data_IF_327792928995
#
_entry.id   IF_327792928995
#
_cell.length_a   1.000
_cell.length_b   1.000
_cell.length_c   1.000
_cell.angle_alpha   90.00
_cell.angle_beta   90.00
_cell.angle_gamma   90.00
#
_symmetry.space_group_name_H-M   'P 1'
#
loop_
_entity.id
_entity.type
_entity.pdbx_description
1 polymer ?
#
# COMPACT_ATOMS: atom_id res chain seq x y z
N UNK A 1 37.47 10.80 4.59
CA UNK A 1 36.33 10.25 3.33
C UNK A 1 35.66 9.36 3.54
N UNK A 2 36.50 8.08 4.19
CA UNK A 2 35.19 6.85 3.79
C UNK A 2 34.12 7.04 5.09
N UNK A 3 34.63 7.70 6.21
CA UNK A 3 32.78 8.18 6.93
C UNK A 3 31.94 8.90 6.19
N UNK A 4 32.52 10.26 5.77
CA UNK A 4 31.93 11.16 4.80
C UNK A 4 30.82 10.12 4.42
N UNK A 5 31.59 9.49 3.09
CA UNK A 5 30.90 8.78 2.34
C UNK A 5 29.79 7.38 2.77
N UNK A 6 30.17 7.43 4.07
CA UNK A 6 29.35 5.93 4.75
C UNK A 6 27.73 7.16 5.27
N UNK A 7 27.99 8.02 6.18
CA UNK A 7 27.11 9.30 5.94
C UNK A 7 25.92 10.18 5.21
N UNK A 8 26.87 10.45 3.41
CA UNK A 8 26.21 10.59 2.81
C UNK A 8 25.28 9.37 1.90
N UNK A 9 25.91 8.42 1.83
CA UNK A 9 25.02 6.91 1.99
C UNK A 9 23.59 6.72 2.63
N UNK A 10 23.66 7.14 4.01
CA UNK A 10 22.56 6.61 4.90
C UNK A 10 21.89 7.97 4.73
N UNK A 11 22.23 9.31 4.47
CA UNK A 11 21.05 10.20 4.19
C UNK A 11 20.59 9.94 2.83
N UNK A 12 20.83 9.49 1.58
CA UNK A 12 20.64 8.82 0.68
C UNK A 12 19.30 7.94 0.71
N UNK A 13 19.83 7.02 1.83
CA UNK A 13 19.32 5.88 2.06
C UNK A 13 17.25 6.51 2.97
N UNK A 14 18.08 7.59 3.72
CA UNK A 14 16.68 8.20 4.60
C UNK A 14 15.58 8.63 3.68
N UNK A 15 16.65 9.41 2.35
CA UNK A 15 15.60 9.81 0.89
C UNK A 15 14.84 8.79 0.23
N UNK A 16 15.55 8.08 0.34
CA UNK A 16 14.90 6.25 -0.37
C UNK A 16 14.12 5.98 -0.07
N UNK A 17 14.14 5.61 1.80
CA UNK A 17 12.85 5.20 2.66
C UNK A 17 11.61 6.09 2.66
N UNK A 18 11.68 7.44 2.62
CA UNK A 18 10.58 8.39 2.61
C UNK A 18 10.13 8.70 1.22
N UNK A 19 10.64 8.14 0.68
CA UNK A 19 10.39 8.26 -0.92
C UNK A 19 9.48 7.13 -1.52
N UNK A 20 9.80 5.51 -0.92
CA UNK A 20 8.97 5.05 -0.78
C UNK A 20 7.83 4.70 -0.17
N UNK A 21 7.73 5.08 1.05
CA UNK A 21 6.75 5.23 1.73
C UNK A 21 5.34 6.49 1.38
N UNK A 22 6.07 7.41 1.14
CA UNK A 22 5.35 8.42 0.80
C UNK A 22 4.37 8.36 -0.85
N UNK A 23 5.50 8.05 -1.81
CA UNK A 23 5.05 8.05 -3.17
C UNK A 23 4.69 6.85 -3.28
N UNK A 24 5.25 5.59 -2.69
CA UNK A 24 4.42 4.03 -2.60
C UNK A 24 2.77 4.12 -2.46
N UNK A 25 2.58 4.62 -0.92
CA UNK A 25 1.10 4.95 -0.55
C UNK A 25 0.66 5.57 -1.20
N UNK A 26 1.13 7.13 -1.59
CA UNK A 26 0.40 7.88 -2.75
C UNK A 26 -0.59 7.30 -3.62
N UNK A 27 0.63 6.34 -4.26
CA UNK A 27 0.89 6.09 -5.37
C UNK A 27 -0.69 4.93 -5.45
N UNK A 28 -0.62 3.56 -4.59
CA UNK A 28 -1.37 3.13 -4.00
C UNK A 28 -3.05 3.83 -3.39
N UNK A 29 -3.37 4.70 -2.76
CA UNK A 29 -4.02 5.48 -2.58
C UNK A 29 -4.85 6.17 -3.96
N UNK A 30 -4.17 6.84 -4.80
CA UNK A 30 -4.61 7.08 -6.06
C UNK A 30 -4.83 6.49 -7.32
N UNK A 31 -4.50 4.66 -7.34
CA UNK A 31 -4.50 3.91 -8.19
C UNK A 31 -3.19 4.33 -9.65
N UNK A 32 -2.17 5.08 -9.04
CA UNK A 32 -1.71 5.19 -9.70
C UNK A 32 -0.12 4.59 -10.18
N UNK A 33 -0.17 3.44 -11.26
CA UNK A 33 0.89 2.38 -11.24
C UNK A 33 2.74 3.11 -11.30
N UNK A 34 2.74 4.09 -12.29
CA UNK A 34 3.76 4.49 -12.29
C UNK A 34 4.65 5.19 -10.42
N UNK A 35 3.72 5.23 -9.92
CA UNK A 35 3.88 5.81 -8.50
C UNK A 35 4.17 4.99 -7.57
N UNK A 36 3.46 4.01 -7.59
CA UNK A 36 3.86 2.42 -7.05
C UNK A 36 5.38 1.82 -7.79
N UNK A 37 5.60 1.87 -8.15
CA UNK A 37 7.01 1.48 -9.53
C UNK A 37 7.95 2.12 -8.91
N UNK A 38 8.15 3.47 -8.91
CA UNK A 38 9.03 4.56 -7.40
C UNK A 38 8.83 3.96 -6.46
N UNK A 39 7.98 3.65 -5.41
CA UNK A 39 8.12 2.99 -4.65
C UNK A 39 9.16 1.87 -4.68
N UNK A 40 8.87 0.90 -5.32
CA UNK A 40 9.46 -0.31 -5.58
C UNK A 40 10.94 0.11 -6.21
N UNK A 41 11.16 0.91 -6.84
CA UNK A 41 12.43 1.15 -6.94
C UNK A 41 13.36 1.93 -5.78
N UNK A 42 12.59 2.48 -5.02
CA UNK A 42 13.18 3.37 -3.55
C UNK A 42 13.33 2.44 -2.55
N UNK A 43 12.89 1.34 -2.70
CA UNK A 43 12.88 0.26 -1.69
C UNK A 43 14.55 -0.43 -2.08
N UNK A 44 14.63 -0.88 -2.84
CA UNK A 44 15.78 -1.42 -4.11
C UNK A 44 17.13 -0.77 -3.98
N UNK A 45 16.82 0.55 -3.79
CA UNK A 45 17.98 1.82 -3.85
C UNK A 45 18.49 1.88 -2.61
N UNK A 46 16.95 1.90 -1.97
CA UNK A 46 17.92 1.90 0.03
C UNK A 46 18.52 1.14 0.38
N UNK A 47 18.29 -0.44 0.05
CA UNK A 47 19.71 -1.10 0.53
C UNK A 47 20.54 -1.18 -0.45
N UNK A 48 20.86 -0.49 -1.67
CA UNK A 48 22.08 -0.39 -2.13
C UNK A 48 22.58 0.72 -0.87
N UNK A 49 21.91 1.72 -1.02
CA UNK A 49 22.83 2.51 -0.41
C UNK A 49 23.14 2.37 1.32
N UNK A 50 22.28 1.65 2.45
CA UNK A 50 22.92 1.43 4.04
C UNK A 50 23.26 0.32 2.97
N UNK A 51 23.80 -0.91 2.35
CA UNK A 51 24.66 -1.54 2.45
C UNK A 51 26.04 -1.08 2.13
N UNK A 52 26.18 0.09 1.69
CA UNK A 52 26.97 1.16 0.69
C UNK A 52 27.49 1.92 2.65
N UNK A 53 26.62 2.33 3.10
CA UNK A 53 27.11 2.92 4.33
C UNK A 53 27.67 1.92 5.21
N UNK A 54 27.09 0.83 5.64
CA UNK A 54 27.61 -0.65 6.43
C UNK A 54 28.76 -0.61 6.07
N UNK A 55 29.06 -0.88 4.55
CA UNK A 55 30.19 -1.17 4.39
C UNK A 55 31.23 -0.32 4.62
N UNK A 56 31.36 0.97 4.53
CA UNK A 56 31.97 2.56 5.07
C UNK A 56 32.33 2.30 6.14
N UNK A 57 31.45 1.97 7.23
CA UNK A 57 31.89 1.67 8.89
C UNK A 57 32.17 0.51 8.90
N UNK A 58 32.20 -1.00 8.33
CA UNK A 58 33.35 -2.12 8.18
C UNK A 58 34.42 -1.40 7.83
N UNK A 59 34.84 -0.90 6.75
CA UNK A 59 35.71 -0.35 6.35
C UNK A 59 36.74 0.80 7.55
N UNK A 60 35.75 1.76 7.86
CA UNK A 60 36.54 2.45 9.23
C UNK A 60 36.70 1.64 10.22
N UNK A 61 36.41 0.82 10.74
CA UNK A 61 36.75 -0.41 11.86
C UNK A 61 38.16 -1.34 11.85
N UNK A 62 37.27 -1.60 10.33
CA UNK A 62 38.86 -2.63 10.03
C UNK A 62 40.32 -1.58 9.80
N UNK A 63 40.19 -0.65 9.34
CA UNK A 63 41.38 0.13 9.01
C UNK A 63 41.52 1.17 10.08
N UNK A 64 41.21 1.02 11.41
CA UNK A 64 41.46 1.62 12.81
C UNK A 64 41.31 3.13 12.37
N UNK A 65 40.22 3.97 11.89
CA UNK A 65 40.07 5.13 11.65
C UNK A 65 39.56 5.69 13.12
N UNK A 66 40.36 5.88 14.01
CA UNK A 66 39.74 6.63 15.22
C UNK A 66 39.71 8.10 15.37
N UNK A 67 39.73 8.65 14.17
CA UNK A 67 38.91 9.84 13.58
C UNK A 67 37.11 9.49 13.86
N UNK A 68 36.78 8.56 13.60
CA UNK A 68 35.15 8.17 14.00
C UNK A 68 35.02 7.70 15.50
N UNK A 69 34.44 8.27 16.22
CA UNK A 69 33.85 8.34 17.63
C UNK A 69 33.98 7.18 17.39
N UNK A 70 32.54 5.97 17.06
CA UNK A 70 32.34 5.04 17.31
C UNK A 70 33.47 3.80 17.26
N UNK A 71 34.36 4.11 16.30
CA UNK A 71 35.57 3.39 16.07
C UNK A 71 36.58 3.12 17.20
N UNK A 72 36.67 4.33 17.54
CA UNK A 72 37.98 4.99 18.74
C UNK A 72 37.57 4.37 20.38
N UNK A 73 35.82 4.15 20.20
CA UNK A 73 35.40 3.72 20.96
C UNK A 73 34.83 2.37 21.49
N UNK A 74 35.16 1.29 20.21
CA UNK A 74 35.17 0.36 20.60
C UNK A 74 36.27 -0.81 19.22
N UNK A 75 37.04 -0.12 19.27
CA UNK A 75 38.32 -1.21 18.25
C UNK A 75 39.80 -0.69 18.74
N UNK A 76 40.53 -1.05 18.77
CA UNK A 76 42.02 -0.66 18.91
C UNK A 76 43.08 -1.41 18.01
N UNK A 77 44.41 -0.81 17.52
CA UNK A 77 45.30 -1.20 16.52
C UNK A 77 45.34 -3.42 17.28
N UNK A 78 45.61 -3.33 17.92
CA UNK A 78 46.23 -5.13 18.65
C UNK A 78 44.90 -5.90 18.14
N UNK A 79 44.00 -5.24 18.01
CA UNK A 79 42.32 -6.61 18.30
C UNK A 79 42.50 -6.80 16.98
N UNK A 80 42.21 -8.41 16.76
CA UNK A 80 41.93 -8.93 15.55
C UNK A 80 41.24 -8.85 14.53
N UNK A 81 41.66 -8.77 13.17
CA UNK A 81 40.61 -8.09 12.00
C UNK A 81 39.08 -8.60 12.21
N UNK A 82 39.00 -9.97 12.68
CA UNK A 82 37.97 -10.93 12.91
C UNK A 82 36.75 -10.27 13.80
N UNK A 83 37.22 -9.53 15.07
CA UNK A 83 36.52 -8.67 15.89
C UNK A 83 36.55 -7.19 15.56
N UNK A 84 37.32 -6.50 14.97
CA UNK A 84 37.25 -4.98 14.11
C UNK A 84 36.11 -5.22 13.62
N UNK A 85 35.76 -6.53 12.55
CA UNK A 85 34.97 -6.41 11.31
C UNK A 85 33.45 -6.85 12.45
N UNK A 86 33.39 -7.42 13.01
CA UNK A 86 32.28 -7.47 14.51
C UNK A 86 31.96 -6.30 15.16
N UNK A 87 33.15 -5.46 15.67
CA UNK A 87 32.92 -4.30 16.61
C UNK A 87 32.22 -3.57 15.62
N UNK A 88 31.57 -3.40 14.53
CA UNK A 88 30.51 -2.31 13.60
C UNK A 88 28.96 -2.93 13.80
N UNK A 89 28.86 -3.74 14.44
CA UNK A 89 27.59 -3.50 15.36
C UNK A 89 27.78 -4.14 16.83
N UNK A 90 28.63 -3.63 17.79
CA UNK A 90 29.05 -4.04 19.08
C UNK A 90 28.83 -2.93 19.67
N UNK A 91 27.91 -1.45 19.12
CA UNK A 91 27.69 -0.63 19.42
C UNK A 91 26.66 -0.19 19.24
N UNK A 92 25.46 0.70 20.46
CA UNK A 92 24.44 1.28 19.84
C UNK A 92 23.76 1.58 18.56
N UNK A 93 25.08 2.59 17.58
CA UNK A 93 25.15 3.28 17.06
C UNK A 93 24.88 2.07 15.52
N UNK A 94 26.42 1.43 15.89
CA UNK A 94 26.80 0.29 14.84
C UNK A 94 25.54 -0.79 14.67
N UNK A 95 24.65 -1.38 15.39
CA UNK A 95 23.60 -1.98 16.03
C UNK A 95 22.57 -1.82 15.52
N UNK A 96 21.99 -0.72 15.74
CA UNK A 96 20.83 -0.03 14.90
C UNK A 96 21.27 0.37 13.38
N UNK A 97 22.23 0.77 12.98
CA UNK A 97 22.47 0.46 11.06
C UNK A 97 22.48 -0.80 10.80
N UNK A 98 23.10 -2.00 11.67
CA UNK A 98 22.74 -2.97 10.98
C UNK A 98 21.40 -3.65 11.41
N UNK A 99 20.56 -3.30 12.14
CA UNK A 99 19.18 -3.33 12.04
C UNK A 99 18.47 -2.64 11.03
N UNK A 100 18.89 -1.57 10.62
CA UNK A 100 18.04 -0.76 9.17
C UNK A 100 18.45 -1.53 8.17
N UNK A 101 19.61 -1.92 8.27
CA UNK A 101 19.94 -2.89 6.85
C UNK A 101 19.02 -4.16 6.64
N UNK A 102 19.21 -4.97 8.04
CA UNK A 102 17.65 -6.13 7.70
C UNK A 102 17.22 -5.57 7.43
N UNK A 103 15.98 -4.52 7.70
CA UNK A 103 14.65 -4.20 7.02
C UNK A 103 14.98 -3.90 5.91
N UNK A 104 16.08 -3.15 5.48
CA UNK A 104 15.82 -2.89 3.95
C UNK A 104 16.15 -4.25 3.42
N UNK A 105 16.99 -4.97 4.00
CA UNK A 105 16.90 -6.54 3.00
C UNK A 105 15.73 -7.56 3.09
N UNK A 106 14.91 -7.27 4.50
CA UNK A 106 13.34 -7.84 4.12
C UNK A 106 12.33 -6.92 3.15
N UNK A 107 12.93 -5.87 3.23
CA UNK A 107 12.15 -4.99 2.17
C UNK A 107 12.07 -5.45 0.69
N UNK A 108 13.42 -5.29 0.36
CA UNK A 108 13.87 -5.74 -0.91
C UNK A 108 13.41 -7.15 -1.18
N UNK A 109 13.33 -8.20 -0.56
CA UNK A 109 13.03 -9.06 -0.54
C UNK A 109 11.49 -8.88 -0.49
N UNK A 110 10.51 -8.34 0.15
CA UNK A 110 9.10 -8.20 -0.57
C UNK A 110 8.47 -7.89 -2.11
N UNK A 111 10.00 -6.60 -2.29
CA UNK A 111 10.14 -6.44 -4.02
C UNK A 111 10.53 -7.35 -5.06
N UNK A 112 10.83 -8.84 -4.56
CA UNK A 112 11.13 -9.82 -5.39
C UNK A 112 10.59 -11.01 -5.18
N UNK A 113 10.08 -11.05 -4.29
CA UNK A 113 8.98 -12.59 -4.06
C UNK A 113 7.75 -12.21 -3.86
N UNK A 114 6.76 -11.15 -3.94
CA UNK A 114 5.75 -10.96 -3.95
C UNK A 114 4.85 -10.40 -5.02
N UNK A 115 5.64 -11.50 -6.14
CA UNK A 115 5.26 -10.79 -7.61
C UNK A 115 3.50 -11.29 -7.86
N UNK A 116 3.04 -12.58 -7.03
CA UNK A 116 2.00 -12.87 -7.14
C UNK A 116 0.73 -11.81 -6.92
N UNK A 117 1.05 -10.86 -5.61
CA UNK A 117 -0.03 -10.07 -5.08
C UNK A 117 -0.48 -8.42 -6.18
N UNK A 118 -1.38 -8.04 -5.77
CA UNK A 118 -1.86 -6.94 -6.31
C UNK A 118 -0.83 -5.66 -5.84
N UNK A 119 -0.42 -4.77 -7.25
CA UNK A 119 0.48 -3.64 -7.09
C UNK A 119 0.10 -2.65 -6.36
N UNK A 120 -0.91 -2.83 -5.96
CA UNK A 120 -1.50 -1.58 -4.43
C UNK A 120 -1.32 -2.16 -3.35
N UNK A 121 -1.52 -3.72 -3.37
CA UNK A 121 -0.94 -4.34 -2.50
C UNK A 121 0.70 -4.19 -1.77
N UNK A 122 1.26 -4.33 -2.68
CA UNK A 122 2.73 -4.60 -2.56
C UNK A 122 2.87 -3.11 -2.17
N UNK A 123 2.97 -2.20 -2.79
CA UNK A 123 2.72 -0.50 -2.78
C UNK A 123 2.75 -0.05 -1.38
N UNK A 124 1.65 -0.71 -0.54
CA UNK A 124 1.13 -0.23 0.70
C UNK A 124 2.25 -1.02 1.62
N UNK A 125 2.53 -1.96 1.49
CA UNK A 125 3.64 -3.11 2.61
C UNK A 125 4.61 -2.14 2.42
N UNK A 126 5.39 -2.06 1.25
CA UNK A 126 6.37 -0.77 0.99
C UNK A 126 6.52 -0.14 1.70
N UNK A 127 5.06 1.14 1.76
CA UNK A 127 5.39 2.06 2.26
C UNK A 127 5.04 2.37 3.94
N UNK A 128 4.49 0.91 4.03
CA UNK A 128 4.50 0.65 5.42
C UNK A 128 5.79 0.55 6.08
N UNK A 129 6.27 -0.52 5.77
CA UNK A 129 8.01 -0.68 5.93
C UNK A 129 9.08 0.40 5.35
N UNK A 130 9.13 1.35 4.59
CA UNK A 130 9.30 2.44 4.50
C UNK A 130 9.05 3.43 5.27
N UNK A 131 8.19 3.71 6.15
CA UNK A 131 7.73 4.55 7.50
C UNK A 131 8.53 4.13 8.59
N UNK A 132 8.59 2.78 8.54
CA UNK A 132 9.91 2.16 9.67
C UNK A 132 10.72 2.45 9.18
N UNK A 133 11.17 1.93 8.80
CA UNK A 133 12.61 2.66 8.29
C UNK A 133 12.93 4.26 8.05
N UNK A 134 12.35 4.91 7.87
CA UNK A 134 12.65 6.14 7.60
C UNK A 134 13.03 7.01 8.78
N UNK A 135 12.20 6.40 10.21
CA UNK A 135 12.01 6.49 11.70
C UNK A 135 13.34 6.16 12.15
N UNK A 136 14.03 4.86 12.04
CA UNK A 136 15.06 4.18 12.49
C UNK A 136 15.98 5.32 12.21
N UNK A 137 16.17 5.39 10.41
CA UNK A 137 17.21 6.36 9.64
C UNK A 137 17.68 8.00 10.37
N UNK A 138 15.97 8.16 10.45
CA UNK A 138 15.90 9.42 11.27
C UNK A 138 16.27 9.84 12.75
N UNK A 139 16.35 8.78 13.54
CA UNK A 139 16.82 8.93 14.81
C UNK A 139 18.17 8.08 14.81
N UNK A 140 18.29 7.43 13.60
CA UNK A 140 20.33 6.90 13.87
C UNK A 140 20.88 8.60 13.34
N UNK A 141 20.44 9.06 12.50
CA UNK A 141 21.32 10.04 11.85
C UNK A 141 21.43 11.14 12.16
N UNK A 142 20.49 11.52 13.56
CA UNK A 142 20.15 12.86 14.47
C UNK A 142 20.60 12.44 16.04
N UNK A 143 21.00 11.35 16.36
CA UNK A 143 20.68 11.07 17.48
C UNK A 143 22.11 9.74 17.91
N UNK A 144 21.99 8.88 16.68
CA UNK A 144 23.16 7.86 17.15
C UNK A 144 23.82 7.05 16.12
N UNK A 145 24.40 8.86 15.48
CA UNK A 145 25.10 8.51 14.30
C UNK A 145 26.17 7.93 14.19
N UNK A 146 26.28 6.90 13.62
CA UNK A 146 27.66 5.73 13.65
C UNK A 146 29.24 5.91 12.63
N UNK A 147 29.07 7.59 12.21
CA UNK A 147 30.17 8.35 11.42
C UNK A 147 30.54 9.61 11.91
N UNK A 148 30.03 9.80 13.30
CA UNK A 148 30.13 11.12 14.07
C UNK A 148 32.03 11.39 14.01
N UNK A 149 32.34 11.94 13.99
CA UNK A 149 33.48 12.49 14.35
C UNK A 149 34.23 13.12 15.53
N UNK A 150 35.63 12.67 15.66
CA UNK A 150 36.11 12.77 16.84
C UNK A 150 37.38 13.61 16.54
N UNK A 151 37.30 14.99 16.52
CA UNK A 151 38.35 16.09 16.31
C UNK A 151 39.29 16.48 17.28
N UNK A 152 40.16 16.47 17.77
CA UNK A 152 41.35 16.00 17.31
C UNK A 152 41.14 13.89 17.15
N UNK A 153 41.18 13.28 16.56
CA UNK A 153 41.46 11.93 16.15
C UNK A 153 42.47 11.28 17.22
N UNK A 154 41.76 10.32 18.08
CA UNK A 154 41.94 9.52 19.23
C UNK A 154 43.50 8.83 18.78
N UNK A 155 44.25 8.94 19.47
CA UNK A 155 45.78 8.49 19.06
C UNK A 155 45.63 6.82 18.86
N UNK A 156 44.54 6.43 19.85
CA UNK A 156 44.59 5.04 20.12
C UNK A 156 42.87 4.74 20.59
N UNK A 157 42.33 3.81 20.24
CA UNK A 157 41.33 3.19 20.51
C UNK A 157 41.17 2.39 22.00
N UNK A 158 39.79 2.58 22.38
CA UNK A 158 39.19 1.32 23.52
C UNK A 158 38.98 0.08 22.71
N UNK A 159 39.32 -0.80 23.85
CA UNK A 159 38.78 -2.28 23.53
C UNK A 159 37.68 -3.29 22.96
N UNK A 160 37.19 -3.54 22.29
CA UNK A 160 35.36 -4.39 22.20
C UNK A 160 35.12 -4.78 23.22
N UNK A 161 34.00 -4.47 23.91
CA UNK A 161 33.09 -5.28 24.76
C UNK A 161 33.66 -6.99 24.73
N UNK A 162 34.12 -7.44 25.66
CA UNK A 162 34.89 -8.72 25.82
C UNK A 162 33.91 -10.00 25.38
N UNK A 163 32.62 -9.70 25.30
CA UNK A 163 31.85 -10.52 25.29
C UNK A 163 31.59 -10.78 23.83
N UNK A 164 31.79 -9.75 22.92
CA UNK A 164 31.73 -9.99 21.58
C UNK A 164 33.22 -10.08 20.83
N UNK A 165 34.29 -10.92 21.82
CA UNK A 165 35.11 -11.61 21.56
C UNK A 165 35.03 -12.89 21.45
N UNK A 166 33.69 -13.70 21.96
CA UNK A 166 33.34 -14.66 21.47
C UNK A 166 32.48 -14.95 20.47
N UNK A 167 32.59 -16.15 19.41
CA UNK A 167 32.29 -16.18 18.25
C UNK A 167 30.58 -16.37 18.39
N UNK A 168 30.12 -16.72 19.57
CA UNK A 168 28.68 -17.02 19.46
C UNK A 168 28.04 -16.05 19.33
N UNK A 169 28.65 -15.08 20.87
CA UNK A 169 28.33 -13.64 20.73
C UNK A 169 28.33 -12.61 19.49
N UNK A 170 29.29 -13.08 19.07
CA UNK A 170 29.38 -12.22 17.27
C UNK A 170 28.51 -12.35 16.19
N UNK A 171 28.30 -13.74 16.38
CA UNK A 171 27.03 -13.96 15.31
C UNK A 171 25.47 -13.91 16.00
N UNK A 172 25.16 -13.59 17.34
CA UNK A 172 24.14 -13.63 17.72
C UNK A 172 23.01 -12.48 17.50
N UNK A 173 24.03 -10.81 17.22
CA UNK A 173 22.97 -9.80 16.90
C UNK A 173 22.54 -10.15 15.26
N UNK A 174 23.33 -10.32 14.82
CA UNK A 174 22.84 -10.21 13.33
C UNK A 174 21.93 -11.20 12.74
N UNK A 175 21.86 -12.83 13.97
CA UNK A 175 20.82 -14.22 13.30
C UNK A 175 19.74 -13.22 14.25
N UNK A 176 19.62 -12.44 15.34
CA UNK A 176 18.38 -12.42 16.24
C UNK A 176 17.95 -11.04 15.25
N UNK A 177 18.36 -10.14 14.67
CA UNK A 177 17.99 -9.08 13.94
C UNK A 177 17.41 -9.65 12.53
N UNK A 178 17.92 -10.98 12.04
CA UNK A 178 17.15 -11.48 10.96
C UNK A 178 15.81 -11.83 10.93
N UNK A 179 15.68 -12.73 12.27
CA UNK A 179 14.44 -12.86 12.59
C UNK A 179 13.62 -12.03 13.11
N UNK A 180 13.92 -11.29 14.47
CA UNK A 180 12.98 -9.85 14.58
C UNK A 180 12.54 -9.12 13.85
N UNK A 181 13.74 -8.59 12.82
CA UNK A 181 13.33 -7.64 12.04
C UNK A 181 12.23 -8.26 11.07
N UNK A 182 12.60 -8.97 10.56
CA UNK A 182 11.47 -10.18 9.64
C UNK A 182 9.91 -9.95 10.09
N UNK A 183 9.70 -9.56 11.59
CA UNK A 183 7.93 -9.46 11.78
C UNK A 183 7.86 -8.05 11.30
N UNK A 184 8.29 -7.50 10.88
CA UNK A 184 8.03 -5.60 10.53
C UNK A 184 7.29 -6.18 9.25
N UNK A 185 7.74 -7.37 8.59
CA UNK A 185 6.95 -7.64 7.21
C UNK A 185 5.46 -8.29 7.28
N UNK A 186 5.33 -9.04 8.47
CA UNK A 186 3.99 -9.35 8.98
C UNK A 186 2.91 -8.29 9.15
N UNK A 187 3.67 -7.37 9.96
CA UNK A 187 3.25 -5.89 11.10
C UNK A 187 2.98 -5.26 9.33
N UNK A 188 3.36 -5.24 8.40
CA UNK A 188 3.52 -4.15 7.30
C UNK A 188 2.32 -4.83 6.19
N UNK A 189 1.89 -6.23 6.49
CA UNK A 189 1.11 -6.82 5.45
C UNK A 189 -0.29 -6.53 6.37
N UNK A 190 -0.11 -6.90 8.04
CA UNK A 190 -1.46 -6.65 8.57
C UNK A 190 -2.15 -5.07 8.65
N UNK A 191 -1.08 -3.86 8.36
CA UNK A 191 -1.58 -2.53 7.93
C UNK A 191 -1.63 -2.41 6.65
N UNK A 192 -1.49 -2.99 6.09
CA UNK A 192 -1.59 -2.85 4.64
C UNK A 192 -3.09 -3.45 4.34
N UNK A 193 -3.76 -4.76 5.16
CA UNK A 193 -4.99 -5.31 4.72
C UNK A 193 -6.21 -4.32 4.83
N UNK A 194 -6.48 -3.44 5.70
CA UNK A 194 -7.63 -2.76 5.99
C UNK A 194 -7.44 -1.60 4.48
N UNK A 195 -5.87 -1.15 4.13
CA UNK A 195 -6.06 -0.14 3.69
C UNK A 195 -6.60 -0.19 1.98
N UNK A 196 -6.56 -1.55 1.42
CA UNK A 196 -6.94 -2.43 0.44
C UNK A 196 -8.68 -2.89 0.79
N UNK A 197 -9.09 -2.92 1.72
CA UNK A 197 -10.57 -3.37 1.86
C UNK A 197 -11.22 -1.97 2.20
N UNK A 198 -10.74 -1.31 2.42
CA UNK A 198 -11.01 0.11 2.04
C UNK A 198 -11.51 0.62 0.80
N UNK A 199 -10.25 0.68 -0.06
CA UNK A 199 -10.26 0.54 -1.42
C UNK A 199 -11.02 0.10 -1.83
N UNK A 200 -11.54 -1.18 -1.60
CA UNK A 200 -12.60 -2.04 -2.23
C UNK A 200 -13.61 -1.27 -2.01
N UNK A 201 -14.39 -1.35 -0.69
CA UNK A 201 -15.70 -0.44 -0.42
C UNK A 201 -15.82 0.82 -1.19
N UNK A 202 -15.28 1.27 -1.48
CA UNK A 202 -15.68 2.58 -2.50
C UNK A 202 -15.81 2.57 -3.95
N UNK A 203 -15.44 1.00 -4.43
CA UNK A 203 -15.84 0.89 -5.82
C UNK A 203 -17.43 -0.22 -6.07
N UNK A 204 -17.94 -0.56 -4.79
CA UNK A 204 -19.46 -1.23 -4.99
C UNK A 204 -19.81 -0.30 -5.23
N UNK A 205 -20.94 -0.80 -6.55
CA UNK A 205 -21.99 -0.20 -6.09
C UNK A 205 -23.04 -1.08 -5.71
N UNK A 206 -23.72 -1.04 -4.61
CA UNK A 206 -24.32 -1.59 -4.02
C UNK A 206 -26.33 -1.21 -4.99
N UNK A 207 -26.65 -2.84 -4.78
CA UNK A 207 -28.23 -2.68 -5.19
C UNK A 207 -29.11 -2.76 -4.22
N UNK A 208 -29.75 -1.80 -4.25
CA UNK A 208 -31.18 -1.23 -3.21
C UNK A 208 -32.24 -1.23 -3.46
N UNK A 209 -32.79 -2.11 -2.85
CA UNK A 209 -34.63 -1.41 -3.37
C UNK A 209 -35.42 -0.60 -2.69
N UNK A 210 -36.50 -0.36 -3.36
CA UNK A 210 -37.31 1.39 -2.52
C UNK A 210 -37.50 1.29 -1.15
N UNK A 211 -38.06 -0.05 -0.66
CA UNK A 211 -38.12 -0.30 1.10
C UNK A 211 -36.76 0.40 2.26
N UNK A 212 -35.68 -0.13 1.04
CA UNK A 212 -34.35 -0.06 1.51
C UNK A 212 -33.96 1.27 1.93
N UNK A 213 -33.92 2.23 0.62
CA UNK A 213 -34.13 3.18 0.44
C UNK A 213 -34.47 4.10 0.88
N UNK A 214 -35.99 3.77 1.74
CA UNK A 214 -36.92 4.59 2.34
C UNK A 214 -36.69 4.58 4.10
N UNK A 215 -35.99 3.68 4.03
CA UNK A 215 -35.96 3.31 5.81
C UNK A 215 -34.23 4.40 6.04
N UNK A 216 -33.68 4.25 4.87
CA UNK A 216 -32.03 5.30 5.16
C UNK A 216 -30.88 4.35 4.91
N UNK A 217 -31.35 3.43 4.41
CA UNK A 217 -30.15 2.36 3.73
C UNK A 217 -29.15 2.81 2.74
N UNK A 218 -29.90 4.21 1.97
CA UNK A 218 -29.00 4.53 0.67
C UNK A 218 -28.40 5.16 1.31
N UNK A 219 -26.88 5.21 0.31
CA UNK A 219 -25.56 6.35 1.07
C UNK A 219 -26.02 7.42 -0.01
N UNK A 220 -25.97 8.17 0.81
CA UNK A 220 -25.87 9.62 0.91
C UNK A 220 -24.76 10.67 -0.33
N UNK A 221 -24.91 11.01 -0.90
CA UNK A 221 -24.01 11.54 -2.38
C UNK A 221 -23.48 10.44 -3.13
N UNK A 222 -23.44 9.41 -3.14
CA UNK A 222 -22.98 8.34 -3.88
C UNK A 222 -23.90 7.58 -4.36
N UNK A 223 -23.61 7.17 -5.74
CA UNK A 223 -23.80 5.98 -7.01
C UNK A 223 -24.48 4.88 -5.89
N UNK A 224 -25.59 4.45 -6.62
CA UNK A 224 -25.83 2.75 -6.59
C UNK A 224 -27.09 2.96 -7.01
N UNK A 225 -27.58 1.15 -7.51
CA UNK A 225 -28.33 0.46 -7.92
C UNK A 225 -29.57 0.97 -7.13
N UNK A 226 -30.63 1.41 -7.45
CA UNK A 226 -32.23 1.22 -7.33
C UNK A 226 -32.30 0.45 -8.58
N UNK A 227 -33.24 -0.87 -7.77
CA UNK A 227 -33.62 -1.97 -8.25
C UNK A 227 -35.20 -2.25 -7.80
N UNK A 228 -36.52 -2.27 -9.19
CA UNK A 228 -37.34 -2.69 -8.29
C UNK A 228 -38.15 -2.56 -9.85
N UNK A 229 -39.59 -2.87 -9.85
CA UNK A 229 -40.91 -2.70 -10.39
C UNK A 229 -41.24 -1.30 -10.93
N UNK A 230 -40.96 -0.57 -12.49
CA UNK A 230 -41.41 0.43 -12.83
C UNK A 230 -43.25 0.57 -12.32
N UNK A 231 -43.84 1.66 -11.76
CA UNK A 231 -45.25 1.30 -11.66
C UNK A 231 -45.93 1.98 -12.65
N UNK A 232 -46.87 0.77 -12.69
CA UNK A 232 -47.98 1.54 -14.30
C UNK A 232 -48.29 2.75 -13.72
N UNK A 233 -48.52 3.65 -15.38
CA UNK A 233 -49.14 4.84 -15.55
C UNK A 233 -47.98 5.80 -14.61
N UNK A 234 -46.70 5.46 -14.10
CA UNK A 234 -45.81 6.52 -13.80
C UNK A 234 -45.29 7.21 -14.56
N UNK A 235 -44.59 6.64 -15.82
CA UNK A 235 -44.24 7.21 -16.89
C UNK A 235 -44.52 8.09 -17.50
N UNK A 236 -43.67 9.17 -17.42
CA UNK A 236 -44.11 10.62 -17.88
C UNK A 236 -42.53 11.00 -18.96
N UNK A 237 -42.85 11.66 -19.79
CA UNK A 237 -41.54 12.29 -20.39
C UNK A 237 -41.80 13.97 -20.25
N UNK A 238 -40.68 14.65 -19.74
CA UNK A 238 -41.04 15.75 -20.00
C UNK A 238 -41.34 16.70 -21.05
N UNK A 239 -42.03 17.82 -21.26
CA UNK A 239 -41.78 18.76 -22.55
C UNK A 239 -40.75 18.59 -23.79
N UNK A 240 -39.26 18.62 -23.18
CA UNK A 240 -37.88 18.58 -23.38
C UNK A 240 -37.71 17.27 -24.57
N UNK A 241 -38.96 16.04 -24.47
CA UNK A 241 -38.92 15.04 -24.93
C UNK A 241 -37.65 14.01 -24.78
N UNK A 242 -36.32 14.06 -24.14
CA UNK A 242 -35.27 13.93 -23.10
C UNK A 242 -35.20 13.44 -21.67
N UNK A 243 -36.20 13.74 -20.94
CA UNK A 243 -36.29 13.61 -19.79
C UNK A 243 -37.08 12.53 -19.28
N UNK A 244 -37.52 11.50 -18.98
CA UNK A 244 -38.42 10.75 -18.73
C UNK A 244 -38.04 10.78 -17.14
N UNK A 245 -39.51 10.38 -16.93
CA UNK A 245 -40.40 10.24 -15.24
C UNK A 245 -40.51 9.31 -14.91
N UNK A 246 -40.29 8.49 -13.27
CA UNK A 246 -41.26 7.18 -13.66
C UNK A 246 -41.01 7.02 -11.90
N UNK A 247 -41.36 6.26 -11.33
CA UNK A 247 -41.71 5.88 -10.04
C UNK A 247 -41.08 4.18 -10.54
N UNK A 248 -40.34 3.77 -9.05
CA UNK A 248 -39.87 2.44 -8.90
C UNK A 248 -40.23 2.33 -7.53
N UNK A 249 -40.82 1.23 -7.21
CA UNK A 249 -41.62 0.40 -6.53
C UNK A 249 -41.43 -1.04 -6.18
N UNK A 250 -41.08 -1.54 -4.78
CA UNK A 250 -41.05 -3.16 -4.47
C UNK A 250 -42.62 -3.06 -3.86
N UNK A 251 -43.70 -2.73 -4.04
CA UNK A 251 -44.69 -2.77 -4.28
C UNK A 251 -45.37 -2.55 -2.56
N UNK A 252 -44.14 -2.04 -1.54
CA UNK A 252 -44.50 -1.49 -0.07
C UNK A 252 -44.07 -0.15 -0.20
N UNK A 253 -42.98 0.10 -0.60
CA UNK A 253 -41.99 2.01 -1.06
C UNK A 253 -42.05 2.34 -2.55
N UNK A 254 -42.03 3.56 -2.98
CA UNK A 254 -41.86 4.25 -3.77
C UNK A 254 -41.09 5.31 -4.18
N UNK A 255 -39.94 4.83 -4.81
CA UNK A 255 -39.07 6.26 -5.17
C UNK A 255 -39.26 6.58 -6.99
N UNK A 256 -39.41 7.82 -6.76
CA UNK A 256 -39.31 8.79 -8.08
C UNK A 256 -37.87 9.00 -8.66
N UNK A 257 -37.82 8.63 -9.55
CA UNK A 257 -36.70 8.68 -10.32
C UNK A 257 -36.83 9.54 -11.53
N UNK A 258 -35.79 10.00 -12.00
CA UNK A 258 -35.91 11.33 -13.01
C UNK A 258 -34.32 10.40 -14.14
N UNK A 259 -34.51 10.50 -15.31
CA UNK A 259 -33.60 9.99 -16.16
C UNK A 259 -33.53 10.70 -17.48
N UNK A 260 -32.22 11.41 -17.61
CA UNK A 260 -31.84 12.36 -19.08
C UNK A 260 -31.22 11.39 -19.94
N UNK A 261 -31.89 10.94 -20.99
CA UNK A 261 -31.46 9.98 -21.91
C UNK A 261 -32.31 8.95 -22.64
N UNK A 262 -32.03 8.46 -23.41
CA UNK A 262 -32.46 7.14 -24.16
C UNK A 262 -33.17 6.09 -23.10
N UNK A 263 -34.48 5.74 -23.08
CA UNK A 263 -34.56 4.34 -22.17
C UNK A 263 -34.29 3.19 -23.01
N UNK A 264 -34.09 1.86 -22.39
CA UNK A 264 -33.73 0.89 -23.17
C UNK A 264 -35.07 0.39 -24.11
N UNK A 265 -35.31 -0.43 -24.99
CA UNK A 265 -36.51 -0.51 -25.78
C UNK A 265 -37.31 -1.43 -24.72
N UNK A 266 -36.71 -2.53 -23.99
CA UNK A 266 -37.22 -3.31 -23.30
C UNK A 266 -37.78 -3.19 -22.03
N UNK A 267 -37.44 -1.92 -21.97
CA UNK A 267 -38.15 -0.75 -20.52
C UNK A 267 -39.50 -0.42 -20.57
N UNK A 268 -40.50 -1.48 -19.82
CA UNK A 268 -41.52 -0.99 -19.69
C UNK A 268 -42.15 -0.59 -18.55
N UNK A 269 -43.33 0.12 -18.16
CA UNK A 269 -44.24 -0.65 -16.73
C UNK A 269 -44.91 -1.58 -16.33
N UNK A 270 -44.70 -1.74 -15.29
CA UNK A 270 -45.23 -2.94 -14.58
C UNK A 270 -43.88 -4.12 -14.87
N UNK A 271 -42.80 -3.72 -15.43
CA UNK A 271 -41.30 -4.98 -15.44
C UNK A 271 -40.47 -4.23 -14.40
N UNK A 272 -39.38 -5.57 -14.09
CA UNK A 272 -38.14 -5.04 -13.67
C UNK A 272 -37.49 -4.47 -14.32
N UNK A 273 -36.72 -3.08 -13.32
CA UNK A 273 -35.56 -2.23 -13.75
C UNK A 273 -34.82 -2.16 -13.05
N UNK A 274 -33.45 -1.58 -13.51
CA UNK A 274 -32.91 -1.50 -12.53
C UNK A 274 -32.18 -0.06 -12.95
N UNK A 275 -32.04 1.05 -12.07
CA UNK A 275 -31.42 2.35 -12.11
C UNK A 275 -29.91 2.47 -11.28
N UNK A 276 -29.39 3.23 -12.23
CA UNK A 276 -28.17 3.35 -11.49
C UNK A 276 -27.60 5.08 -11.34
N UNK A 277 -27.46 5.47 -9.99
CA UNK A 277 -27.59 7.27 -10.26
C UNK A 277 -27.12 7.49 -8.50
N UNK A 278 -27.93 8.58 -8.25
CA UNK A 278 -27.75 9.18 -7.11
C UNK A 278 -29.12 9.76 -6.75
N UNK A 279 -29.28 9.43 -5.14
CA UNK A 279 -30.37 9.87 -4.31
C UNK A 279 -30.31 11.50 -4.25
N UNK A 280 -30.78 12.56 -4.62
CA UNK A 280 -31.04 13.79 -3.99
C UNK A 280 -31.79 14.41 -3.33
N UNK A 281 -31.63 15.27 -2.15
CA UNK A 281 -32.16 15.71 -0.89
C UNK A 281 -33.61 15.62 -0.63
N UNK A 282 -34.18 16.03 -1.88
CA UNK A 282 -35.80 16.35 -1.94
C UNK A 282 -36.36 14.43 -2.19
N UNK A 283 -35.50 13.52 -2.26
CA UNK A 283 -36.01 11.73 -2.53
C UNK A 283 -36.05 11.52 -3.58
N UNK A 284 -36.02 12.55 -4.34
CA UNK A 284 -35.72 11.80 -5.99
C UNK A 284 -34.30 11.21 -6.34
N UNK A 285 -34.58 10.32 -6.96
CA UNK A 285 -33.65 9.30 -7.50
C UNK A 285 -32.62 10.12 -8.99
N UNK A 286 -32.03 10.71 -8.87
CA UNK A 286 -30.92 10.92 -10.57
C UNK A 286 -30.55 10.32 -10.91
N UNK A 287 -30.88 9.29 -11.98
CA UNK A 287 -30.71 8.00 -13.15
C UNK A 287 -29.26 8.67 -13.47
N UNK A 288 -28.48 8.25 -13.98
CA UNK A 288 -27.42 8.25 -15.01
C UNK A 288 -27.29 7.30 -15.70
N UNK A 289 -27.95 6.03 -15.61
CA UNK A 289 -28.14 4.91 -16.58
C UNK A 289 -28.94 4.53 -16.01
N UNK A 290 -30.64 3.70 -17.10
CA UNK A 290 -31.16 2.57 -16.88
C UNK A 290 -31.10 1.56 -17.46
N UNK A 291 -31.52 0.14 -16.52
CA UNK A 291 -31.49 -1.06 -17.41
C UNK A 291 -32.60 -1.98 -16.99
N UNK A 292 -33.36 -2.28 -18.43
CA UNK A 292 -34.27 -3.01 -18.29
C UNK A 292 -33.81 -4.37 -17.68
N UNK A 293 -34.73 -5.01 -16.93
CA UNK A 293 -34.61 -6.49 -16.60
C UNK A 293 -34.93 -7.60 -17.71
N UNK A 294 -33.82 -8.11 -18.22
CA UNK A 294 -34.69 -9.22 -19.10
C UNK A 294 -35.98 -10.14 -18.92
N UNK A 295 -36.64 -10.02 -19.62
CA UNK A 295 -37.47 -11.81 -19.63
C UNK A 295 -36.66 -12.82 -19.39
N UNK A 296 -36.87 -13.37 -18.68
CA UNK A 296 -36.78 -14.76 -18.52
C UNK A 296 -37.04 -15.75 -19.52
N UNK A 297 -37.95 -15.29 -20.65
CA UNK A 297 -38.67 -15.87 -21.52
C UNK A 297 -37.79 -15.57 -23.12
N UNK A 298 -36.82 -14.67 -22.51
CA UNK A 298 -35.90 -14.32 -24.06
C UNK A 298 -35.23 -15.83 -24.51
N UNK A 299 -35.63 -16.08 -25.82
CA UNK A 299 -35.27 -17.12 -26.55
C UNK A 299 -34.56 -16.65 -27.45
N UNK A 300 -33.28 -16.83 -28.18
CA UNK A 300 -32.27 -16.13 -29.21
C UNK A 300 -33.19 -16.37 -30.54
N UNK A 301 -33.39 -16.03 -31.09
CA UNK A 301 -33.63 -16.15 -32.86
C UNK A 301 -32.91 -17.36 -33.23
N UNK A 302 -31.71 -17.44 -33.12
CA UNK A 302 -30.71 -18.52 -33.44
C UNK A 302 -31.15 -20.06 -32.65
N UNK A 303 -31.33 -19.98 -31.31
CA UNK A 303 -31.33 -21.13 -30.18
C UNK A 303 -32.91 -21.54 -30.64
N UNK A 304 -34.20 -20.51 -31.34
CA UNK A 304 -35.26 -20.81 -31.90
C UNK A 304 -35.39 -21.94 -32.98
N UNK A 305 -34.32 -21.23 -33.69
CA UNK A 305 -34.33 -22.22 -35.11
C UNK A 305 -33.44 -23.37 -34.84
N UNK A 306 -32.26 -23.65 -33.78
CA UNK A 306 -31.31 -25.23 -33.58
C UNK A 306 -32.95 -25.79 -32.91
N UNK A 307 -33.72 -25.40 -32.12
CA UNK A 307 -34.47 -26.55 -31.21
C UNK A 307 -35.83 -26.59 -32.39
N UNK A 308 -36.41 -25.67 -33.45
CA UNK A 308 -37.05 -26.57 -34.45
C UNK A 308 -36.31 -27.21 -35.37
N UNK A 309 -34.87 -27.35 -35.87
CA UNK A 309 -34.04 -28.37 -36.66
C UNK A 309 -33.62 -29.30 -36.03
N UNK A 310 -33.63 -28.90 -34.70
CA UNK A 310 -33.49 -30.32 -33.84
C UNK A 310 -34.89 -31.20 -33.67
N UNK A 311 -36.22 -30.93 -34.30
CA UNK A 311 -37.42 -31.67 -33.44
C UNK A 311 -37.76 -32.47 -35.10
N UNK A 312 -37.25 -32.39 -36.04
CA UNK A 312 -37.21 -33.56 -37.16
C UNK A 312 -36.00 -34.52 -37.49
#
# INVERSE_FOLDING_TARGET
>A
MIPEVGLFAAILSLLMAATQAVVGLAGAARGIRSWMMVGTKAARAQLLFLGVAFGMLVCSFVTNDFSVLNVASHSHTQLPMVYRFAATWGSHEGSLLLWTLMLALWTAGVTWFSRPLPADTVARVLGVLGVISAGFLLFMLTTSNPFLRLLPAATEGVDLNPLLQDAAMVAHPPLLYMGYVGFSVVFAFAVAAPLVLSAFNKNLVFFLSPSQVATGYAPIGRTFRLGGLVEEGSLRRDGDGLTARFVVTDTVNRIPVAYAGPLPDLFKEGHGCVAQGTLAPDGTFIAEQVLAKHDENYMPVEAAAAIEHAGK
#
